data_IF_541154075469
#
_entry.id   IF_541154075469
#
_cell.length_a   1.000
_cell.length_b   1.000
_cell.length_c   1.000
_cell.angle_alpha   90.00
_cell.angle_beta   90.00
_cell.angle_gamma   90.00
#
_symmetry.space_group_name_H-M   'P 1'
#
loop_
_entity.id
_entity.type
_entity.pdbx_description
1 polymer ?
#
# COMPACT_ATOMS: atom_id res chain seq x y z
N UNK A 1 29.27 11.27 -3.38
CA UNK A 1 28.26 10.56 -3.89
C UNK A 1 27.43 11.73 -4.26
N UNK A 2 26.69 11.38 -5.56
CA UNK A 2 25.33 12.40 -5.83
C UNK A 2 24.64 12.57 -4.71
N UNK A 3 23.83 13.21 -4.35
CA UNK A 3 22.61 13.29 -3.10
C UNK A 3 21.64 13.75 -4.18
N UNK A 4 20.58 12.91 -3.35
CA UNK A 4 19.02 12.74 -3.82
C UNK A 4 18.10 13.74 -2.77
N UNK A 5 17.17 14.14 -3.97
CA UNK A 5 16.12 15.51 -3.08
C UNK A 5 14.56 14.40 -3.50
N UNK A 6 13.64 15.51 -3.42
CA UNK A 6 12.72 14.72 -3.35
C UNK A 6 11.62 16.41 -3.96
N UNK A 7 10.97 15.94 -5.06
CA UNK A 7 9.73 16.94 -5.37
C UNK A 7 8.88 17.39 -4.30
N UNK A 8 8.93 18.82 -3.38
CA UNK A 8 7.96 19.75 -3.07
C UNK A 8 6.78 19.86 -3.48
N UNK A 9 6.79 20.20 -4.01
CA UNK A 9 5.45 20.74 -4.90
C UNK A 9 4.68 19.46 -5.79
N UNK A 10 3.24 19.85 -5.71
CA UNK A 10 2.29 18.84 -6.52
C UNK A 10 2.79 18.14 -7.68
N UNK A 11 2.78 19.30 -8.58
CA UNK A 11 3.35 19.08 -9.99
C UNK A 11 5.20 20.03 -10.22
N UNK A 12 6.17 19.64 -10.00
CA UNK A 12 7.60 20.27 -10.33
C UNK A 12 7.99 20.28 -11.43
N UNK A 13 8.47 21.69 -12.23
CA UNK A 13 8.32 21.32 -13.46
C UNK A 13 10.20 21.49 -14.00
N UNK A 14 10.59 20.42 -14.85
CA UNK A 14 11.84 20.21 -15.22
C UNK A 14 11.85 21.10 -15.92
N UNK A 15 13.01 21.91 -16.62
CA UNK A 15 13.18 22.55 -17.45
C UNK A 15 14.64 22.29 -18.58
N UNK A 16 14.47 22.53 -19.16
CA UNK A 16 15.77 22.00 -20.57
C UNK A 16 16.95 22.52 -20.44
N UNK A 17 17.17 24.13 -19.69
CA UNK A 17 17.56 24.83 -19.57
C UNK A 17 17.45 26.09 -18.61
N UNK A 18 18.57 26.41 -17.95
CA UNK A 18 18.48 27.60 -16.85
C UNK A 18 19.39 28.98 -17.90
N UNK A 19 18.82 29.85 -17.99
CA UNK A 19 19.50 30.75 -18.49
C UNK A 19 18.93 32.70 -17.65
N UNK A 20 20.21 33.03 -17.29
CA UNK A 20 19.86 34.46 -16.66
C UNK A 20 19.09 34.19 -15.25
N UNK A 21 19.05 32.79 -14.53
CA UNK A 21 18.19 32.41 -13.58
C UNK A 21 17.27 32.22 -13.30
N UNK A 22 16.60 32.37 -15.07
CA UNK A 22 15.36 31.87 -15.73
C UNK A 22 15.11 30.49 -16.08
N UNK A 23 14.56 29.25 -15.70
CA UNK A 23 13.82 28.26 -16.58
C UNK A 23 13.33 28.43 -17.89
N UNK A 24 13.51 28.18 -18.83
CA UNK A 24 12.99 28.36 -20.03
C UNK A 24 11.99 27.65 -20.81
N UNK A 25 12.23 26.09 -21.08
CA UNK A 25 11.03 24.73 -21.58
C UNK A 25 11.37 24.18 -20.80
N UNK A 26 9.82 24.19 -20.21
CA UNK A 26 9.24 22.91 -19.27
C UNK A 26 9.33 21.60 -20.08
N UNK A 27 10.39 20.68 -19.90
CA UNK A 27 10.10 19.21 -20.46
C UNK A 27 9.38 18.15 -19.96
N UNK A 28 9.35 18.08 -18.79
CA UNK A 28 8.51 17.26 -17.81
C UNK A 28 8.18 18.18 -16.20
N UNK A 29 6.85 17.13 -15.89
CA UNK A 29 6.58 17.63 -14.77
C UNK A 29 6.54 16.35 -14.02
N UNK A 30 6.94 16.65 -13.04
CA UNK A 30 7.02 15.04 -11.83
C UNK A 30 6.35 15.32 -10.40
N UNK A 31 5.54 14.62 -9.64
CA UNK A 31 4.71 14.56 -9.18
C UNK A 31 5.53 14.99 -7.63
N UNK A 32 5.08 15.62 -6.85
CA UNK A 32 5.48 15.67 -5.33
C UNK A 32 6.04 14.31 -4.72
N UNK A 33 6.95 14.37 -3.67
CA UNK A 33 7.35 12.51 -3.71
C UNK A 33 8.49 12.06 -4.52
N UNK A 34 8.46 12.21 -5.74
CA UNK A 34 9.18 12.18 -6.99
C UNK A 34 10.70 12.20 -6.51
N UNK A 35 11.37 10.88 -6.44
CA UNK A 35 12.93 11.48 -6.17
C UNK A 35 13.48 11.52 -7.25
N UNK A 36 14.69 12.25 -7.30
CA UNK A 36 15.48 12.81 -8.12
C UNK A 36 17.23 12.80 -7.93
N UNK A 37 17.98 12.20 -8.55
CA UNK A 37 19.59 12.41 -8.13
C UNK A 37 19.91 13.91 -8.58
N UNK A 38 20.36 14.25 -7.45
CA UNK A 38 21.35 15.76 -8.12
C UNK A 38 22.24 15.35 -8.62
N UNK A 39 22.70 16.43 -10.07
CA UNK A 39 24.22 15.80 -11.32
C UNK A 39 24.89 16.94 -10.97
N UNK A 40 24.23 18.18 -10.44
CA UNK A 40 24.77 19.65 -10.69
C UNK A 40 24.24 20.50 -9.74
N UNK A 41 24.64 21.39 -9.47
CA UNK A 41 24.09 23.33 -9.00
C UNK A 41 24.59 24.48 -9.87
N UNK A 42 23.60 24.89 -10.07
CA UNK A 42 24.21 26.53 -9.92
C UNK A 42 23.02 27.35 -9.62
N UNK A 43 23.71 28.22 -8.34
CA UNK A 43 23.20 28.57 -7.46
C UNK A 43 22.07 28.22 -7.11
N UNK A 44 20.50 28.64 -7.24
CA UNK A 44 19.17 28.48 -6.91
C UNK A 44 18.77 27.04 -7.65
N UNK A 45 19.57 26.62 -8.86
CA UNK A 45 19.13 25.71 -9.61
C UNK A 45 20.14 24.39 -9.42
N UNK A 46 19.31 23.21 -9.59
CA UNK A 46 19.96 21.80 -9.98
C UNK A 46 19.40 20.87 -10.81
N UNK A 47 20.74 20.76 -12.31
CA UNK A 47 20.20 20.09 -12.85
C UNK A 47 20.12 18.15 -12.26
N UNK A 48 19.05 17.51 -12.36
CA UNK A 48 18.99 16.28 -11.75
C UNK A 48 18.42 15.39 -12.98
N UNK A 49 18.83 14.30 -12.34
CA UNK A 49 18.36 12.54 -13.22
C UNK A 49 16.71 12.23 -12.78
N UNK A 50 15.80 12.19 -13.80
CA UNK A 50 14.41 11.81 -13.54
C UNK A 50 14.31 10.62 -13.98
N UNK A 51 12.99 9.67 -13.83
CA UNK A 51 12.59 8.84 -14.23
C UNK A 51 12.22 9.11 -16.14
N UNK A 52 11.98 10.18 -16.38
CA UNK A 52 12.15 10.79 -17.50
C UNK A 52 13.04 11.39 -17.88
N UNK A 53 12.93 12.61 -19.14
CA UNK A 53 13.58 13.74 -19.37
C UNK A 53 14.84 14.30 -18.22
N UNK A 54 16.23 13.99 -18.25
CA UNK A 54 17.06 14.69 -17.28
C UNK A 54 16.74 16.46 -17.17
N UNK A 55 16.89 16.90 -16.52
CA UNK A 55 17.35 18.51 -16.55
C UNK A 55 17.14 19.67 -15.50
N UNK A 56 16.86 20.59 -15.61
CA UNK A 56 17.10 21.59 -14.17
C UNK A 56 15.69 21.64 -13.33
N UNK A 57 15.86 21.95 -12.29
CA UNK A 57 14.47 22.10 -11.56
C UNK A 57 15.27 23.05 -10.44
N UNK A 58 14.30 24.01 -9.63
CA UNK A 58 14.50 25.41 -8.98
C UNK A 58 14.77 24.63 -7.62
N UNK A 59 15.59 24.84 -7.10
CA UNK A 59 16.13 24.47 -5.43
C UNK A 59 14.89 24.95 -4.62
N UNK A 60 14.12 25.41 -4.58
CA UNK A 60 12.88 25.92 -4.05
C UNK A 60 11.70 24.55 -4.11
N UNK A 61 11.28 23.92 -5.25
CA UNK A 61 10.70 22.79 -5.85
C UNK A 61 11.27 21.61 -5.41
N UNK A 62 12.40 21.48 -4.51
CA UNK A 62 13.01 20.09 -3.67
C UNK A 62 12.96 20.24 -2.35
N UNK A 63 13.09 19.17 -1.49
CA UNK A 63 13.22 18.82 -0.16
C UNK A 63 14.04 17.50 -0.10
N UNK A 64 14.70 17.42 0.97
CA UNK A 64 15.11 16.09 2.10
C UNK A 64 14.10 15.41 2.02
N UNK A 65 12.58 15.42 2.32
CA UNK A 65 11.64 14.81 2.80
C UNK A 65 10.60 14.57 1.62
N UNK A 66 10.33 13.31 1.32
CA UNK A 66 9.30 12.98 0.23
C UNK A 66 8.14 13.45 0.80
N UNK A 67 7.27 13.33 1.72
CA UNK A 67 6.27 13.90 2.16
C UNK A 67 5.36 12.55 2.38
N UNK A 68 3.85 12.62 2.55
CA UNK A 68 2.78 12.32 2.30
C UNK A 68 2.23 11.85 1.04
N UNK A 69 2.14 10.87 0.43
CA UNK A 69 1.30 10.74 -1.10
C UNK A 69 0.09 9.43 -1.16
N UNK A 70 -0.99 9.76 -1.47
CA UNK A 70 -2.31 9.01 -1.36
C UNK A 70 -2.91 8.98 -2.28
N UNK A 71 -2.99 7.74 -3.16
CA UNK A 71 -3.12 7.57 -4.53
C UNK A 71 -4.69 6.14 -3.65
N UNK A 72 -5.70 7.09 -4.43
CA UNK A 72 -7.08 6.33 -4.44
C UNK A 72 -7.02 5.86 -5.89
N UNK A 73 -7.34 4.36 -6.34
CA UNK A 73 -6.84 3.76 -7.30
C UNK A 73 -8.13 3.45 -8.03
N UNK A 74 -8.55 3.77 -9.26
CA UNK A 74 -9.95 3.00 -9.92
C UNK A 74 -9.25 1.25 -10.25
N UNK A 75 -10.07 0.53 -8.77
CA UNK A 75 -10.62 -0.75 -8.67
C UNK A 75 -11.70 -1.48 -9.25
N UNK A 76 -12.86 -0.47 -10.09
CA UNK A 76 -14.09 -0.91 -10.52
C UNK A 76 -14.51 -0.93 -8.93
N UNK A 77 -15.38 -1.91 -8.38
CA UNK A 77 -16.19 -2.01 -7.23
C UNK A 77 -15.64 -1.75 -5.61
N UNK A 78 -15.53 -1.35 -4.72
CA UNK A 78 -14.85 -1.24 -3.41
C UNK A 78 -13.68 -0.53 -3.74
N UNK A 79 -12.73 -0.46 -2.29
CA UNK A 79 -11.79 0.09 -2.30
C UNK A 79 -10.52 -0.27 -2.72
N UNK A 80 -8.95 0.15 -3.37
CA UNK A 80 -8.09 0.43 -3.05
C UNK A 80 -7.14 1.98 -3.29
N UNK A 81 -6.34 1.88 -1.85
CA UNK A 81 -5.60 2.69 -1.50
C UNK A 81 -3.72 2.42 -1.63
N UNK A 82 -3.32 3.05 -1.82
CA UNK A 82 -1.84 3.34 -1.99
C UNK A 82 -1.21 3.92 -0.81
N UNK A 83 -0.87 4.06 -0.34
CA UNK A 83 -0.14 5.40 0.99
C UNK A 83 1.18 5.67 0.45
N UNK A 84 2.31 6.41 0.91
CA UNK A 84 3.64 6.52 1.03
C UNK A 84 3.68 7.41 1.64
N UNK A 85 4.87 7.42 2.76
CA UNK A 85 5.08 8.21 3.78
C UNK A 85 6.87 8.41 4.03
N UNK A 86 7.45 9.00 3.31
CA UNK A 86 9.58 8.35 3.48
C UNK A 86 9.27 7.57 3.07
N UNK A 87 9.99 6.50 3.64
CA UNK A 87 10.31 4.90 2.68
C UNK A 87 8.83 4.00 3.13
N UNK A 88 7.87 4.21 3.72
CA UNK A 88 6.55 3.58 4.24
C UNK A 88 5.66 3.75 3.11
N UNK A 89 5.66 2.21 2.88
CA UNK A 89 4.15 1.58 1.93
C UNK A 89 3.46 0.99 2.75
N UNK A 90 1.79 1.80 2.49
CA UNK A 90 0.64 1.27 3.20
C UNK A 90 -0.14 0.85 1.93
N UNK A 91 -0.66 -0.52 2.00
CA UNK A 91 -1.79 -0.80 1.30
C UNK A 91 -3.22 -1.12 1.98
N UNK A 92 -4.13 -0.42 1.22
CA UNK A 92 -5.71 -0.47 1.98
C UNK A 92 -6.44 -0.75 0.89
N UNK A 93 -7.07 -2.13 1.25
CA UNK A 93 -7.36 -2.79 0.30
C UNK A 93 -7.09 -2.84 -1.39
N UNK A 94 -7.94 -3.74 -2.32
CA UNK A 94 -7.52 -3.78 -3.79
C UNK A 94 -8.22 -3.69 -4.58
N UNK A 95 -9.14 -4.02 -4.37
CA UNK A 95 -10.14 -4.20 -5.19
C UNK A 95 -10.96 -5.77 -5.64
N UNK A 96 -11.50 -5.77 -6.80
CA UNK A 96 -12.13 -7.49 -6.62
C UNK A 96 -10.94 -8.23 -7.72
N UNK A 97 -10.75 -7.23 -8.34
CA UNK A 97 -9.46 -7.63 -9.66
C UNK A 97 -8.20 -7.27 -9.75
N UNK A 98 -7.38 -7.21 -10.52
CA UNK A 98 -5.99 -6.92 -10.89
C UNK A 98 -5.64 -5.57 -11.08
N UNK A 99 -6.29 -4.81 -11.00
CA UNK A 99 -6.49 -3.53 -11.26
C UNK A 99 -5.30 -2.57 -10.07
N UNK A 100 -5.42 -2.94 -9.22
CA UNK A 100 -4.69 -2.27 -7.73
C UNK A 100 -3.18 -3.09 -8.48
N UNK A 101 -3.05 -4.20 -8.78
CA UNK A 101 -1.66 -5.25 -8.91
C UNK A 101 -1.30 -4.72 -10.59
N UNK A 102 -1.88 -4.70 -11.50
CA UNK A 102 -1.74 -4.32 -12.31
C UNK A 102 -0.87 -2.22 -12.18
N UNK A 103 -1.77 -1.70 -11.51
CA UNK A 103 -1.39 -0.12 -11.27
C UNK A 103 0.18 -0.61 -10.54
N UNK A 104 0.28 -0.98 -9.46
CA UNK A 104 1.31 -1.32 -9.09
C UNK A 104 2.61 -2.03 -9.56
N UNK A 105 2.45 -2.92 -10.56
CA UNK A 105 3.69 -3.75 -11.54
C UNK A 105 3.81 -2.81 -12.38
N UNK A 106 2.58 -2.43 -13.33
CA UNK A 106 3.01 -1.61 -14.70
C UNK A 106 3.15 -0.24 -14.33
N UNK A 107 3.06 0.50 -13.52
CA UNK A 107 3.44 1.79 -12.46
C UNK A 107 4.34 2.70 -12.09
N UNK A 108 3.43 1.96 -10.52
CA UNK A 108 4.22 2.76 -9.36
C UNK A 108 5.64 2.21 -9.26
N UNK A 109 5.60 0.98 -9.42
CA UNK A 109 7.06 0.23 -9.00
C UNK A 109 7.92 -0.67 -10.01
N UNK A 110 7.43 -0.50 -11.55
CA UNK A 110 8.22 -1.13 -12.30
C UNK A 110 9.47 -0.86 -12.73
N UNK A 111 9.84 0.67 -11.96
CA UNK A 111 11.58 0.51 -12.25
C UNK A 111 12.21 -0.37 -11.14
N UNK A 112 11.66 -0.20 -9.94
CA UNK A 112 12.38 -1.26 -8.79
C UNK A 112 12.05 -2.27 -9.30
N UNK A 113 10.78 -3.13 -10.06
CA UNK A 113 10.51 -4.82 -10.31
C UNK A 113 11.47 -4.92 -11.07
N UNK A 114 11.73 -3.92 -11.92
CA UNK A 114 12.50 -3.66 -13.38
C UNK A 114 13.84 -4.16 -12.99
N UNK A 115 14.48 -3.31 -12.04
CA UNK A 115 15.88 -3.50 -11.33
C UNK A 115 15.97 -4.92 -10.45
N UNK A 116 15.04 -5.55 -10.89
CA UNK A 116 14.88 -7.15 -10.08
C UNK A 116 14.61 -7.43 -8.85
N UNK A 117 14.95 -5.94 -8.25
CA UNK A 117 14.20 -5.56 -6.58
C UNK A 117 12.97 -5.81 -5.99
N UNK A 118 12.88 -6.32 -4.85
CA UNK A 118 11.58 -6.39 -4.51
C UNK A 118 10.98 -5.14 -3.64
N UNK A 119 9.36 -4.98 -3.77
CA UNK A 119 8.49 -4.16 -3.12
C UNK A 119 8.49 -4.69 -1.82
N UNK A 120 9.05 -3.98 -0.53
CA UNK A 120 8.26 -4.23 0.46
C UNK A 120 6.91 -3.44 0.89
N UNK A 121 5.95 -3.84 1.29
CA UNK A 121 4.70 -3.49 1.40
C UNK A 121 4.86 -3.38 3.05
N UNK A 122 4.96 -2.57 3.74
CA UNK A 122 5.21 -2.23 5.29
C UNK A 122 4.25 -2.57 6.00
N UNK A 123 2.77 -2.31 5.01
CA UNK A 123 1.77 -2.15 5.98
C UNK A 123 0.36 -2.90 4.88
N UNK A 124 0.04 -3.97 4.90
CA UNK A 124 -1.18 -3.82 4.31
C UNK A 124 -1.96 -4.24 4.70
N UNK A 125 -3.43 -3.41 4.70
CA UNK A 125 -4.42 -3.15 5.58
C UNK A 125 -5.75 -3.48 4.99
N UNK A 126 -6.43 -4.74 4.99
CA UNK A 126 -7.76 -5.39 4.95
C UNK A 126 -8.78 -4.47 5.65
N UNK A 127 -10.00 -3.55 5.41
CA UNK A 127 -10.67 -3.35 5.98
C UNK A 127 -11.69 -4.28 6.43
N UNK A 128 -12.34 -4.88 5.11
CA UNK A 128 -13.08 -6.02 5.33
C UNK A 128 -13.22 -7.79 4.36
N UNK A 129 -14.09 -8.27 4.47
CA UNK A 129 -13.04 -9.66 3.86
C UNK A 129 -14.96 -9.68 2.44
N UNK A 130 -15.38 -8.30 2.25
CA UNK A 130 -16.24 -8.36 0.85
C UNK A 130 -15.67 -8.32 -0.17
N UNK A 131 -15.86 -8.83 -1.53
CA UNK A 131 -14.73 -9.40 -2.66
C UNK A 131 -14.21 -8.30 -3.00
N UNK A 132 -15.32 -7.15 -3.15
CA UNK A 132 -14.77 -6.10 -3.69
C UNK A 132 -13.62 -5.01 -3.13
N UNK A 133 -13.39 -5.81 -2.10
CA UNK A 133 -12.22 -5.02 -1.09
C UNK A 133 -11.06 -5.84 -0.81
N UNK A 134 -10.73 -6.99 -0.55
CA UNK A 134 -9.40 -7.77 -0.20
C UNK A 134 -9.04 -8.75 -1.30
N UNK A 135 -10.17 -8.83 -2.76
CA UNK A 135 -9.84 -10.27 -3.39
C UNK A 135 -8.41 -9.96 -4.26
N UNK A 136 -8.51 -8.66 -4.86
CA UNK A 136 -7.24 -8.35 -5.45
C UNK A 136 -6.07 -8.07 -4.90
N UNK A 137 -5.40 -8.45 -3.33
CA UNK A 137 -4.79 -8.57 -2.55
C UNK A 137 -3.91 -10.26 -3.18
N UNK A 138 -4.96 -10.78 -3.23
CA UNK A 138 -5.03 -12.65 -3.28
C UNK A 138 -3.71 -12.87 -4.82
N UNK A 139 -3.61 -11.41 -5.55
CA UNK A 139 -2.44 -11.44 -6.71
C UNK A 139 -1.19 -11.14 -6.23
N UNK A 140 -1.46 -9.96 -5.40
CA UNK A 140 -0.12 -9.16 -5.29
C UNK A 140 0.46 -10.56 -4.06
N UNK A 141 0.01 -11.31 -2.78
CA UNK A 141 0.29 -12.19 -2.58
C UNK A 141 1.29 -12.97 -2.87
N UNK A 142 0.48 -13.93 -3.95
CA UNK A 142 0.89 -14.87 -4.80
C UNK A 142 2.34 -13.97 -5.81
N UNK A 143 2.43 -12.85 -5.96
CA UNK A 143 3.87 -12.54 -6.89
C UNK A 143 5.20 -12.40 -5.69
N UNK A 144 6.05 -13.45 -5.87
CA UNK A 144 7.01 -13.65 -4.92
C UNK A 144 8.41 -12.08 -4.98
N UNK A 145 7.57 -11.38 -5.88
CA UNK A 145 8.57 -10.21 -5.69
C UNK A 145 7.80 -8.95 -4.65
N UNK A 146 7.03 -9.10 -4.01
CA UNK A 146 6.17 -8.07 -3.23
C UNK A 146 6.88 -9.47 -1.61
N UNK A 147 7.14 -8.18 -0.95
CA UNK A 147 7.56 -8.73 1.07
C UNK A 147 6.30 -7.82 2.09
N UNK A 148 5.75 -8.22 3.01
CA UNK A 148 4.98 -7.70 3.69
C UNK A 148 5.51 -7.44 4.45
N UNK A 149 5.23 -6.43 5.74
CA UNK A 149 5.73 -6.50 7.41
C UNK A 149 4.77 -6.58 8.32
N UNK A 150 3.54 -6.15 8.24
CA UNK A 150 2.72 -6.57 9.22
C UNK A 150 1.16 -6.36 7.82
N UNK A 151 0.27 -7.34 8.36
CA UNK A 151 -1.20 -7.58 7.46
C UNK A 151 -2.06 -7.28 8.36
N UNK A 152 -2.93 -6.39 8.30
CA UNK A 152 -3.89 -6.10 9.37
C UNK A 152 -5.24 -6.48 8.66
N UNK A 153 -6.33 -6.56 9.75
CA UNK A 153 -7.41 -7.71 9.26
C UNK A 153 -8.43 -7.40 10.09
N UNK A 154 -10.03 -7.68 10.15
CA UNK A 154 -10.48 -7.55 11.11
C UNK A 154 -10.68 -8.70 12.11
N UNK A 155 -10.33 -9.78 11.15
CA UNK A 155 -10.87 -11.26 11.66
C UNK A 155 -12.69 -11.55 11.70
N UNK A 156 -13.03 -11.37 10.86
CA UNK A 156 -14.50 -11.77 10.50
C UNK A 156 -14.21 -12.27 8.67
N UNK A 157 -14.38 -13.90 8.45
CA UNK A 157 -14.27 -14.29 7.40
C UNK A 157 -15.26 -14.61 6.75
N UNK A 158 -15.53 -14.83 5.43
CA UNK A 158 -16.89 -15.43 5.46
C UNK A 158 -16.69 -17.28 4.90
N UNK A 159 -17.69 -17.83 5.22
CA UNK A 159 -17.48 -19.31 5.10
C UNK A 159 -18.54 -19.53 3.79
N UNK A 160 -18.17 -20.66 3.36
CA UNK A 160 -18.92 -21.71 2.10
C UNK A 160 -20.16 -21.42 2.64
N UNK A 161 -21.00 -21.30 1.34
CA UNK A 161 -23.15 -21.49 1.79
C UNK A 161 -23.02 -22.89 1.47
N UNK A 162 -22.75 -24.26 1.32
CA UNK A 162 -22.76 -25.05 1.24
C UNK A 162 -22.54 -25.43 2.41
N UNK A 163 -23.12 -26.56 2.86
CA UNK A 163 -22.41 -26.81 4.48
C UNK A 163 -22.31 -26.70 5.62
N UNK A 164 -23.06 -24.83 5.49
CA UNK A 164 -22.49 -23.83 6.47
C UNK A 164 -23.28 -23.96 7.80
N UNK A 165 -23.03 -24.16 8.80
CA UNK A 165 -23.80 -24.51 10.00
C UNK A 165 -24.38 -22.55 10.60
N UNK A 166 -23.46 -21.92 10.21
CA UNK A 166 -23.85 -19.91 10.78
C UNK A 166 -24.87 -19.46 9.91
N UNK A 167 -26.03 -19.49 10.27
CA UNK A 167 -26.81 -18.64 9.33
C UNK A 167 -26.52 -17.27 9.03
N UNK A 168 -25.58 -16.75 10.30
CA UNK A 168 -25.09 -15.47 9.23
C UNK A 168 -24.18 -15.56 8.07
N UNK A 169 -23.50 -16.62 7.87
CA UNK A 169 -22.75 -16.73 6.80
C UNK A 169 -21.44 -16.57 7.37
N UNK A 170 -20.96 -16.01 8.30
CA UNK A 170 -19.54 -15.58 9.07
C UNK A 170 -19.38 -16.36 10.27
N UNK A 171 -19.91 -16.62 10.92
CA UNK A 171 -19.62 -17.19 12.02
C UNK A 171 -20.89 -17.61 13.08
N UNK A 172 -20.50 -18.46 14.32
CA UNK A 172 -21.64 -18.40 15.83
C UNK A 172 -21.99 -17.01 16.32
N UNK A 173 -22.92 -16.83 16.51
CA UNK A 173 -23.47 -15.68 16.94
C UNK A 173 -24.10 -15.82 18.58
N UNK A 174 -23.73 -15.01 19.72
CA UNK A 174 -24.72 -14.72 21.07
C UNK A 174 -25.68 -13.42 21.07
N UNK A 175 -26.76 -13.98 21.88
CA UNK A 175 -27.94 -12.87 22.41
C UNK A 175 -27.72 -12.79 23.28
N UNK A 176 -27.20 -11.24 23.78
CA UNK A 176 -27.12 -10.73 24.82
C UNK A 176 -28.19 -9.70 25.24
N UNK A 177 -28.55 -9.02 26.02
CA UNK A 177 -29.18 -7.62 26.34
C UNK A 177 -30.08 -7.27 25.10
N UNK A 178 -30.97 -8.37 24.70
CA UNK A 178 -31.63 -7.75 23.19
C UNK A 178 -30.95 -7.72 21.76
N UNK A 179 -29.59 -7.72 21.53
CA UNK A 179 -28.80 -7.60 20.52
C UNK A 179 -27.64 -8.37 20.29
N UNK A 180 -27.65 -9.15 19.03
CA UNK A 180 -26.43 -10.25 18.48
C UNK A 180 -25.44 -9.64 18.16
N UNK A 181 -24.62 -10.90 18.80
CA UNK A 181 -22.94 -10.60 18.47
C UNK A 181 -22.44 -11.37 17.75
N UNK A 182 -21.65 -10.70 16.62
CA UNK A 182 -20.85 -12.27 16.16
C UNK A 182 -19.95 -12.69 17.16
N UNK A 183 -19.58 -13.90 17.63
CA UNK A 183 -18.72 -14.70 18.68
C UNK A 183 -17.94 -15.50 18.03
N UNK A 184 -18.14 -15.92 16.97
CA UNK A 184 -16.53 -15.70 15.94
C UNK A 184 -15.77 -14.91 15.13
N UNK A 185 -14.47 -14.99 15.87
CA UNK A 185 -13.44 -14.09 14.74
C UNK A 185 -12.17 -14.83 15.39
N UNK A 186 -11.00 -14.21 14.09
CA UNK A 186 -9.92 -15.05 13.81
C UNK A 186 -8.89 -13.64 14.28
N UNK A 187 -7.87 -14.12 15.33
CA UNK A 187 -7.14 -13.24 16.16
C UNK A 187 -5.79 -13.03 15.49
N UNK A 188 -5.61 -14.47 14.77
CA UNK A 188 -4.49 -14.84 13.31
C UNK A 188 -4.84 -15.44 12.67
N UNK A 189 -4.87 -15.29 10.94
CA UNK A 189 -4.98 -15.99 9.98
C UNK A 189 -3.95 -16.70 9.60
N UNK A 190 -2.62 -16.59 10.28
CA UNK A 190 -1.72 -17.66 9.72
C UNK A 190 -1.91 -18.83 10.29
N UNK A 191 -2.70 -18.96 11.38
CA UNK A 191 -3.20 -20.04 12.66
C UNK A 191 -4.21 -20.48 12.60
N UNK A 192 -5.44 -20.57 11.31
CA UNK A 192 -7.21 -20.99 11.44
C UNK A 192 -7.29 -22.38 11.87
N UNK A 193 -7.77 -22.63 13.13
CA UNK A 193 -8.53 -23.94 13.30
C UNK A 193 -10.17 -23.64 13.58
N UNK A 194 -11.21 -24.11 12.09
CA UNK A 194 -11.98 -24.11 12.08
C UNK A 194 -12.96 -25.02 11.17
N UNK A 195 -13.67 -25.92 12.10
CA UNK A 195 -13.96 -27.47 11.05
C UNK A 195 -14.91 -26.84 9.96
N UNK A 196 -15.22 -25.73 9.83
CA UNK A 196 -16.12 -25.33 8.57
C UNK A 196 -15.32 -24.57 7.44
N UNK A 197 -15.75 -25.12 6.53
CA UNK A 197 -15.02 -24.31 4.99
C UNK A 197 -15.37 -22.95 4.48
N UNK A 198 -14.08 -22.52 4.35
CA UNK A 198 -14.34 -20.74 4.12
C UNK A 198 -14.64 -20.56 2.45
N UNK A 199 -15.39 -20.19 2.08
CA UNK A 199 -15.79 -19.58 0.69
C UNK A 199 -13.99 -19.57 -0.04
N UNK A 200 -14.89 -19.49 -1.81
CA UNK A 200 -13.62 -19.91 -2.57
C UNK A 200 -12.69 -19.06 -2.21
N UNK A 201 -12.92 -17.43 -2.40
CA UNK A 201 -11.99 -16.50 -2.91
C UNK A 201 -11.37 -16.21 -0.90
N UNK A 202 -11.68 -16.32 0.22
CA UNK A 202 -10.95 -16.63 0.85
C UNK A 202 -10.18 -17.64 1.15
N UNK A 203 -10.88 -18.47 0.67
CA UNK A 203 -10.14 -19.53 0.34
C UNK A 203 -8.33 -19.61 -0.18
N UNK A 204 -8.81 -19.04 -1.21
CA UNK A 204 -7.96 -18.51 -2.34
C UNK A 204 -6.89 -17.61 -1.06
N UNK A 205 -6.96 -16.40 -0.96
CA UNK A 205 -6.66 -15.55 0.03
C UNK A 205 -5.57 -16.45 0.72
N UNK A 206 -6.15 -17.04 1.84
CA UNK A 206 -5.91 -17.41 3.13
C UNK A 206 -4.49 -19.02 2.49
N UNK A 207 -4.99 -19.43 1.61
CA UNK A 207 -3.96 -20.13 1.07
C UNK A 207 -2.41 -19.37 0.17
N UNK A 208 -2.57 -17.93 -0.36
CA UNK A 208 -1.89 -16.70 -0.88
C UNK A 208 -1.12 -16.32 0.54
N UNK A 209 -1.68 -16.26 1.60
CA UNK A 209 -1.43 -16.07 2.91
C UNK A 209 -0.35 -16.19 3.56
N UNK A 210 -0.87 -17.93 3.71
CA UNK A 210 0.06 -18.92 3.89
C UNK A 210 1.30 -19.21 3.31
N UNK A 211 1.24 -19.99 1.81
CA UNK A 211 2.50 -19.38 1.09
C UNK A 211 3.41 -18.39 0.91
N UNK A 212 3.33 -17.04 1.65
CA UNK A 212 3.97 -15.95 1.31
C UNK A 212 4.88 -15.96 2.46
N UNK A 213 3.94 -16.38 4.14
CA UNK A 213 4.28 -16.44 4.93
C UNK A 213 5.32 -17.81 4.93
N UNK A 214 5.26 -18.86 4.78
CA UNK A 214 6.17 -20.08 4.59
C UNK A 214 7.40 -19.75 3.68
N UNK A 215 7.04 -18.82 2.81
CA UNK A 215 8.44 -17.87 2.00
C UNK A 215 9.19 -16.63 2.68
N UNK A 216 8.56 -16.69 4.06
CA UNK A 216 9.20 -15.29 4.67
C UNK A 216 8.99 -14.20 4.41
N UNK A 217 7.76 -14.08 3.36
CA UNK A 217 7.51 -12.81 2.93
C UNK A 217 6.38 -12.30 3.58
N UNK A 218 5.91 -12.65 4.73
CA UNK A 218 5.16 -11.87 5.54
C UNK A 218 5.44 -12.10 7.04
N UNK A 219 5.58 -11.18 7.66
CA UNK A 219 5.97 -10.98 8.89
C UNK A 219 5.09 -10.75 9.91
N UNK A 220 3.98 -10.53 9.73
CA UNK A 220 3.03 -10.82 11.08
C UNK A 220 1.80 -10.57 10.34
N UNK A 221 0.86 -11.01 11.27
CA UNK A 221 -0.44 -10.99 11.11
C UNK A 221 -1.26 -10.13 11.80
N UNK A 222 -2.21 -9.36 11.88
CA UNK A 222 -2.65 -9.06 13.27
C UNK A 222 -4.18 -8.28 13.15
N UNK A 223 -5.21 -8.93 14.12
CA UNK A 223 -6.01 -8.88 13.90
C UNK A 223 -6.35 -7.06 14.56
N UNK A 224 -7.17 -6.04 14.04
CA UNK A 224 -7.82 -5.01 14.56
C UNK A 224 -9.11 -4.43 15.26
N UNK A 225 -8.93 -3.43 16.44
CA UNK A 225 -10.75 -3.61 17.04
C UNK A 225 -10.42 -2.12 16.63
N UNK A 226 -11.78 -1.61 17.11
CA UNK A 226 -12.61 -0.37 17.82
C UNK A 226 -10.98 0.80 18.49
N UNK A 227 -10.90 1.92 18.12
CA UNK A 227 -9.74 2.14 19.20
C UNK A 227 -8.49 2.05 18.79
N UNK A 228 -7.88 0.72 18.10
CA UNK A 228 -6.92 0.25 17.38
C UNK A 228 -5.97 1.26 17.13
N UNK A 229 -4.60 1.43 17.26
CA UNK A 229 -3.67 2.26 16.63
C UNK A 229 -2.76 1.47 15.72
N UNK A 230 -3.21 1.39 14.74
CA UNK A 230 -2.56 0.17 13.23
C UNK A 230 -1.12 0.50 13.25
N UNK A 231 -1.43 2.25 13.59
CA UNK A 231 0.25 2.57 12.64
C UNK A 231 0.07 3.91 13.58
N UNK A 232 1.69 3.99 14.65
CA UNK A 232 2.01 5.20 15.58
C UNK A 232 3.19 5.42 15.26
N UNK A 233 3.88 5.96 14.48
CA UNK A 233 5.77 5.84 14.50
C UNK A 233 5.82 7.79 14.01
N UNK A 234 7.26 8.14 14.38
CA UNK A 234 7.87 9.11 13.33
C UNK A 234 8.53 9.04 12.28
N UNK A 235 7.87 9.89 11.17
CA UNK A 235 8.56 9.45 9.44
C UNK A 235 8.30 11.13 9.23
N UNK A 236 9.90 11.56 9.34
CA UNK A 236 10.51 12.66 8.52
C UNK A 236 10.05 13.48 9.96
N UNK A 237 10.53 13.13 10.91
CA UNK A 237 10.22 13.75 12.19
C UNK A 237 9.04 14.32 12.12
N UNK A 238 7.73 13.67 11.71
CA UNK A 238 6.31 13.80 11.95
C UNK A 238 6.08 12.87 12.45
N UNK A 239 4.70 13.25 13.37
CA UNK A 239 3.64 12.14 13.77
C UNK A 239 3.12 11.62 12.79
N UNK A 240 3.18 10.65 12.77
CA UNK A 240 2.37 9.45 11.31
C UNK A 240 1.11 8.34 12.14
N UNK A 241 0.11 8.56 12.04
CA UNK A 241 -0.59 8.07 12.76
C UNK A 241 -2.11 6.97 11.58
N UNK A 242 -2.13 6.14 11.59
CA UNK A 242 -3.41 5.79 11.47
C UNK A 242 -4.03 4.80 12.26
N UNK A 243 -5.54 4.86 12.67
CA UNK A 243 -6.39 4.44 13.92
C UNK A 243 -7.43 4.19 13.24
N UNK A 244 -8.42 2.96 13.74
CA UNK A 244 -9.38 2.70 13.91
C UNK A 244 -10.19 3.35 14.59
N UNK A 245 -11.50 3.98 14.44
CA UNK A 245 -12.40 5.10 15.00
C UNK A 245 -13.50 4.12 15.35
#
# INVERSE_FOLDING_TARGET
>A
MAGFKYASINQAPIYESVVNGKGKKIINRILMGTYVTILEKDGEWYRVATAGPNGWIHAGNLSDEMGLKIFFLDVGQGDGVLLEAGNYKVLIDSGPNNNMYGYLTKWQYTYILGAKQKVHIDYLIISHFDVDHYKGVTKILNDSRFTFGTIIHPGILKMATKENPYNSGIGSTIKQDGKTYLSLVFDNLLKISQPVTFNRDITAFLKALLKANDEGRVLKVKRYEQGSKIIQKKIEKKTFRIEVL
#
